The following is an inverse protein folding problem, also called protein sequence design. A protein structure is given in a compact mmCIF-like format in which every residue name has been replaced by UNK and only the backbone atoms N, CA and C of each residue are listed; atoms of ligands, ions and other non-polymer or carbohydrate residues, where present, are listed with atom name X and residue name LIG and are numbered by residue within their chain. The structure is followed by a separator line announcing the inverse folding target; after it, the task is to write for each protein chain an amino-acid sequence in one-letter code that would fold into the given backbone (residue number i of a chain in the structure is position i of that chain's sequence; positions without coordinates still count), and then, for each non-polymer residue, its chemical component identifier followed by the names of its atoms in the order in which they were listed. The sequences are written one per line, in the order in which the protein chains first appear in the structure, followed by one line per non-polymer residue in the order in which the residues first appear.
data_IF_193385311294
#
_entry.id   IF_193385311294
#
_cell.length_a   1.000
_cell.length_b   1.000
_cell.length_c   1.000
_cell.angle_alpha   90.00
_cell.angle_beta   90.00
_cell.angle_gamma   90.00
#
_symmetry.space_group_name_H-M   'P 1'
#
loop_
_entity.id
_entity.type
_entity.pdbx_description
1 polymer ?
#
# COMPACT_ATOMS: atom_id res chain seq x y z
N UNK A 1 5.84 -42.78 -7.12
CA UNK A 1 5.33 -42.28 -7.82
C UNK A 1 4.56 -40.72 -7.77
N UNK A 2 3.68 -40.90 -6.40
CA UNK A 2 2.55 -40.09 -6.54
C UNK A 2 3.35 -38.84 -5.44
N UNK A 3 3.97 -39.55 -4.66
CA UNK A 3 4.74 -38.29 -3.37
C UNK A 3 5.62 -37.52 -4.43
N UNK A 4 6.38 -37.84 -5.24
CA UNK A 4 7.09 -36.79 -6.04
C UNK A 4 6.07 -35.45 -6.42
N UNK A 5 5.06 -35.95 -6.91
CA UNK A 5 3.82 -34.73 -7.84
C UNK A 5 3.02 -34.10 -6.79
N UNK A 6 3.03 -35.00 -5.93
CA UNK A 6 2.47 -34.48 -4.53
C UNK A 6 2.85 -33.08 -4.34
N UNK A 7 4.53 -33.56 -3.74
CA UNK A 7 5.22 -32.31 -3.67
C UNK A 7 5.56 -31.07 -4.27
N UNK A 8 5.75 -31.98 -6.02
CA UNK A 8 5.65 -30.57 -6.71
C UNK A 8 4.38 -29.79 -6.61
N UNK A 9 3.20 -30.16 -6.90
CA UNK A 9 2.05 -29.56 -6.33
C UNK A 9 1.86 -28.68 -5.38
N UNK A 10 2.26 -28.98 -4.29
CA UNK A 10 2.52 -27.98 -2.94
C UNK A 10 3.06 -27.34 -3.27
N UNK A 11 4.36 -27.37 -3.85
CA UNK A 11 5.30 -26.60 -3.77
C UNK A 11 5.12 -25.13 -4.68
N UNK A 12 4.62 -25.84 -5.71
CA UNK A 12 3.84 -24.53 -6.76
C UNK A 12 2.44 -24.01 -5.92
N UNK A 13 1.70 -24.74 -5.70
CA UNK A 13 0.59 -23.90 -4.89
C UNK A 13 1.33 -22.75 -3.57
N UNK A 14 1.90 -23.38 -3.15
CA UNK A 14 3.26 -21.94 -2.01
C UNK A 14 3.89 -21.24 -2.99
N UNK A 15 4.28 -21.29 -4.19
CA UNK A 15 4.96 -20.53 -4.77
C UNK A 15 3.94 -19.67 -4.79
N UNK A 16 2.75 -19.85 -5.73
CA UNK A 16 1.59 -19.08 -6.17
C UNK A 16 0.88 -17.87 -4.98
N UNK A 17 0.75 -18.76 -3.89
CA UNK A 17 0.28 -17.96 -2.63
C UNK A 17 1.30 -16.85 -2.42
N UNK A 18 2.76 -17.20 -1.90
CA UNK A 18 3.55 -16.41 -1.89
C UNK A 18 3.61 -15.53 -2.68
N UNK A 19 3.54 -15.16 -3.99
CA UNK A 19 3.67 -14.53 -5.13
C UNK A 19 2.42 -13.37 -4.75
N UNK A 20 1.11 -14.11 -4.81
CA UNK A 20 -0.20 -13.29 -4.62
C UNK A 20 -0.22 -12.49 -3.71
N UNK A 21 -0.17 -12.86 -2.57
CA UNK A 21 0.60 -12.31 -1.36
C UNK A 21 1.30 -10.66 -1.52
N UNK A 22 2.51 -10.81 -1.91
CA UNK A 22 3.29 -9.77 -2.14
C UNK A 22 2.35 -9.00 -3.13
N UNK A 23 1.96 -9.07 -4.33
CA UNK A 23 1.60 -8.35 -5.15
C UNK A 23 0.15 -7.69 -4.82
N UNK A 24 -0.11 -8.00 -3.65
CA UNK A 24 -1.55 -8.09 -3.14
C UNK A 24 -1.00 -6.75 -2.07
N UNK A 25 0.20 -7.64 -1.17
CA UNK A 25 0.36 -5.90 -0.45
C UNK A 25 1.46 -4.50 -1.33
N UNK A 26 1.87 -4.66 -2.36
CA UNK A 26 2.04 -3.86 -3.45
C UNK A 26 1.19 -3.27 -3.69
N UNK A 27 0.17 -3.24 -3.88
CA UNK A 27 -0.74 -3.07 -5.03
C UNK A 27 -1.65 -1.17 -4.32
N UNK A 28 -1.61 -0.92 -2.68
CA UNK A 28 -1.94 0.01 -2.16
C UNK A 28 -0.97 1.07 -2.28
N UNK A 29 0.25 0.81 -2.50
CA UNK A 29 1.64 1.71 -3.05
C UNK A 29 1.06 2.09 -4.68
N UNK A 30 1.64 1.12 -5.12
CA UNK A 30 0.98 1.89 -6.50
C UNK A 30 0.46 2.41 -7.13
N UNK A 31 -1.13 2.44 -6.64
CA UNK A 31 -2.28 2.94 -6.94
C UNK A 31 -2.03 4.23 -6.18
N UNK A 32 -1.23 4.84 -4.62
CA UNK A 32 -1.10 5.84 -4.67
C UNK A 32 -0.08 6.67 -5.53
N UNK A 33 1.02 6.18 -5.83
CA UNK A 33 1.62 6.56 -6.89
C UNK A 33 1.30 7.21 -8.71
N UNK A 34 0.49 6.02 -9.12
CA UNK A 34 -0.13 6.23 -10.10
C UNK A 34 -0.85 7.56 -9.96
N UNK A 35 -1.77 7.60 -8.72
CA UNK A 35 -2.56 9.14 -8.44
C UNK A 35 -1.59 10.20 -8.32
N UNK A 36 -0.15 10.32 -7.81
CA UNK A 36 0.63 11.31 -7.87
C UNK A 36 0.16 11.61 -5.84
N UNK A 37 0.09 10.47 -5.23
CA UNK A 37 -0.46 10.72 -3.70
C UNK A 37 0.52 11.35 -3.12
N UNK A 38 0.82 12.63 -1.90
CA UNK A 38 1.53 12.96 -1.36
C UNK A 38 2.28 12.05 -0.47
N UNK A 39 1.43 11.31 0.07
CA UNK A 39 2.13 9.86 0.69
C UNK A 39 2.02 9.03 0.57
N UNK A 40 2.55 8.64 -0.94
CA UNK A 40 2.64 7.48 -1.38
C UNK A 40 3.66 6.40 -0.71
N UNK A 41 4.65 7.07 -0.20
CA UNK A 41 5.83 6.28 0.43
C UNK A 41 5.09 5.56 1.66
N UNK A 42 4.78 6.13 2.59
CA UNK A 42 3.92 5.89 3.95
C UNK A 42 2.56 4.84 3.40
N UNK A 43 2.00 5.11 2.70
CA UNK A 43 0.97 3.92 2.36
C UNK A 43 1.71 2.58 1.42
N UNK A 44 2.88 2.74 0.81
CA UNK A 44 3.39 1.54 0.26
C UNK A 44 3.56 0.99 1.44
N UNK A 45 4.83 1.52 2.85
CA UNK A 45 5.41 0.91 3.42
C UNK A 45 4.01 0.08 4.63
N UNK A 46 2.88 1.17 4.72
CA UNK A 46 1.13 0.34 5.21
C UNK A 46 0.97 -0.71 4.51
N UNK A 47 1.18 -0.92 3.17
CA UNK A 47 0.95 -1.98 2.34
C UNK A 47 1.85 -3.69 2.53
N UNK A 48 3.35 -3.66 2.94
CA UNK A 48 4.18 -4.19 2.73
C UNK A 48 3.69 -4.90 4.60
N UNK A 49 3.36 -3.72 5.71
CA UNK A 49 3.02 -4.17 6.84
C UNK A 49 1.55 -5.14 6.95
N UNK A 50 1.18 -4.87 5.93
CA UNK A 50 0.00 -5.75 5.94
C UNK A 50 0.35 -7.45 6.03
N UNK A 51 1.37 -7.64 5.03
CA UNK A 51 1.51 -8.89 5.43
C UNK A 51 2.02 -9.56 6.74
N UNK A 52 2.35 -8.66 7.71
CA UNK A 52 2.97 -8.81 9.42
C UNK A 52 1.70 -9.03 9.77
N UNK A 53 0.41 -8.47 9.97
CA UNK A 53 -1.18 -7.57 10.21
C UNK A 53 -2.09 -8.94 9.51
N UNK A 54 -1.47 -9.88 9.13
CA UNK A 54 -2.59 -10.64 8.40
C UNK A 54 -3.83 -10.03 7.71
N UNK A 55 -3.00 -9.19 6.77
CA UNK A 55 -4.32 -8.41 5.70
C UNK A 55 -5.03 -7.33 6.80
N UNK A 56 -4.85 -7.07 7.81
CA UNK A 56 -6.04 -6.10 8.55
C UNK A 56 -5.76 -4.93 8.46
N UNK A 57 -4.59 -4.36 8.13
CA UNK A 57 -3.80 -2.93 7.48
C UNK A 57 -4.06 -2.57 5.82
N UNK A 58 -4.50 -3.52 5.42
CA UNK A 58 -4.67 -3.34 3.99
C UNK A 58 -6.21 -2.79 3.28
N UNK A 59 -7.26 -3.28 3.87
CA UNK A 59 -8.26 -2.06 3.29
C UNK A 59 -8.02 -0.74 3.57
N UNK A 60 -7.10 -0.82 4.73
CA UNK A 60 -6.64 0.88 5.68
C UNK A 60 -6.11 1.20 4.12
N UNK A 61 -4.64 0.94 3.89
CA UNK A 61 -4.24 1.82 3.11
C UNK A 61 -4.53 1.44 1.81
N UNK A 62 -5.45 0.87 1.47
CA UNK A 62 -6.16 1.11 0.16
C UNK A 62 -7.10 2.20 0.07
N UNK A 63 -7.84 2.44 1.36
CA UNK A 63 -8.75 3.96 1.77
C UNK A 63 -7.71 4.91 1.65
N UNK A 64 -6.62 4.68 2.12
CA UNK A 64 -5.94 5.94 2.21
C UNK A 64 -5.23 6.42 0.85
N UNK A 65 -5.07 5.34 0.18
CA UNK A 65 -4.54 5.55 -1.00
C UNK A 65 -5.64 6.43 -2.50
N UNK A 66 -6.92 6.22 -1.91
CA UNK A 66 -7.94 7.29 -2.55
C UNK A 66 -8.83 8.20 -1.53
N UNK A 67 -7.66 8.57 -0.50
CA UNK A 67 -8.30 9.86 0.52
C UNK A 67 -6.82 10.62 -0.14
N UNK A 68 -6.87 11.92 -0.81
CA UNK A 68 -6.29 13.33 -0.64
C UNK A 68 -5.86 13.93 0.16
N UNK A 69 -4.93 14.48 1.25
CA UNK A 69 -4.84 14.80 2.22
C UNK A 69 -4.82 16.03 1.83
N UNK A 70 -6.02 16.84 2.62
CA UNK A 70 -5.88 19.07 1.96
C UNK A 70 -4.57 19.21 2.14
N UNK A 71 -4.28 20.06 1.06
CA UNK A 71 -2.63 20.45 1.74
C UNK A 71 -3.47 22.04 2.35
N UNK A 72 -2.93 22.00 3.35
CA UNK A 72 -2.89 23.52 4.35
C UNK A 72 -2.21 24.37 4.15
N UNK A 73 -2.77 25.35 3.23
CA UNK A 73 -2.06 26.65 2.85
C UNK A 73 -2.04 27.20 4.63
N UNK A 74 -1.01 27.84 4.87
CA UNK A 74 -0.30 28.95 6.05
C UNK A 74 -0.39 29.76 5.08
N UNK A 75 -1.24 30.64 5.16
CA UNK A 75 -1.75 32.18 5.05
C UNK A 75 -0.22 33.23 5.57
N UNK A 76 0.22 33.90 5.43
CA UNK A 76 1.11 34.44 5.92
C UNK A 76 0.40 35.71 6.04
N UNK A 77 0.64 36.40 7.69
CA UNK A 77 -0.03 37.58 8.30
C UNK A 77 -0.13 38.59 7.26
N UNK A 78 -0.80 39.02 6.64
CA UNK A 78 -1.07 40.33 5.61
C UNK A 78 -0.35 41.08 6.58
N UNK A 79 0.80 41.73 5.68
CA UNK A 79 1.47 42.82 6.30
C UNK A 79 0.39 44.07 6.89
N UNK A 80 1.25 44.92 7.74
CA UNK A 80 0.04 45.85 8.11
C UNK A 80 -0.08 47.13 7.05
N UNK A 81 -1.24 47.47 6.75
CA UNK A 81 -1.92 48.27 6.02
C UNK A 81 -1.37 49.48 6.42
N UNK A 82 -0.06 49.95 5.53
CA UNK A 82 0.31 51.30 5.79
C UNK A 82 -0.65 52.33 6.69
N UNK A 83 -0.57 52.91 7.38
CA UNK A 83 -1.07 54.12 7.87
C UNK A 83 -0.47 55.62 7.15
#
# INVERSE_FOLDING_TARGET
MLDVITIAIILIVVAVNVFFLLWLAALPGAIARDRHHPQAEAITCCGWLSLLTLFATWPIALVWAYTNPAHVRVDEPRPPAKA
#
